data_IF_627261684883
#
_entry.id   IF_627261684883
#
_cell.length_a   1.000
_cell.length_b   1.000
_cell.length_c   1.000
_cell.angle_alpha   90.00
_cell.angle_beta   90.00
_cell.angle_gamma   90.00
#
_symmetry.space_group_name_H-M   'P 1'
#
loop_
_entity.id
_entity.type
_entity.pdbx_description
1 polymer ?
#
# COMPACT_ATOMS: atom_id res chain seq x y z
N UNK A 1 -5.98 -16.13 46.58
CA UNK A 1 -5.45 -16.08 45.37
C UNK A 1 -6.47 -15.47 44.64
N UNK A 2 -6.71 -14.41 44.11
CA UNK A 2 -7.98 -13.01 44.28
C UNK A 2 -8.31 -13.81 42.63
N UNK A 3 -9.93 -13.85 42.60
CA UNK A 3 -10.25 -14.45 41.20
C UNK A 3 -10.00 -13.73 39.97
N UNK A 4 -9.81 -12.27 40.52
CA UNK A 4 -9.30 -10.97 39.47
C UNK A 4 -8.00 -11.21 38.77
N UNK A 5 -7.13 -11.93 40.04
CA UNK A 5 -5.94 -11.88 39.07
C UNK A 5 -5.80 -13.53 38.30
N UNK A 6 -6.38 -14.40 38.36
CA UNK A 6 -6.55 -15.49 37.96
C UNK A 6 -7.00 -15.05 36.53
N UNK A 7 -8.00 -14.18 36.22
CA UNK A 7 -8.88 -13.64 34.96
C UNK A 7 -8.14 -13.35 33.92
N UNK A 8 -7.02 -12.08 34.82
CA UNK A 8 -5.91 -10.97 34.05
C UNK A 8 -4.62 -11.80 33.94
N UNK A 9 -4.26 -13.23 34.48
CA UNK A 9 -3.09 -14.23 33.94
C UNK A 9 -3.63 -14.42 32.25
N UNK A 10 -4.86 -15.49 32.64
CA UNK A 10 -5.20 -15.62 31.57
C UNK A 10 -6.08 -14.94 30.25
N UNK A 11 -5.78 -14.05 30.13
CA UNK A 11 -6.17 -12.86 29.16
C UNK A 11 -5.21 -12.25 28.74
N UNK A 12 -3.73 -11.93 29.32
CA UNK A 12 -1.81 -11.67 29.07
C UNK A 12 -1.92 -13.09 28.32
N UNK A 13 -2.29 -14.39 28.64
CA UNK A 13 -1.69 -15.64 28.17
C UNK A 13 -2.43 -15.57 26.18
N UNK A 14 -3.62 -15.32 26.76
CA UNK A 14 -4.46 -15.01 25.71
C UNK A 14 -3.83 -14.46 24.82
N UNK A 15 -3.68 -13.02 24.84
CA UNK A 15 -2.74 -11.90 24.56
C UNK A 15 -1.66 -12.28 23.59
N UNK A 16 -0.78 -12.77 24.11
CA UNK A 16 0.47 -13.45 24.07
C UNK A 16 0.49 -14.50 22.63
N UNK A 17 -0.55 -15.28 22.99
CA UNK A 17 -0.67 -16.30 21.96
C UNK A 17 -1.66 -16.06 20.65
N UNK A 18 -2.34 -14.88 20.74
CA UNK A 18 -2.60 -13.86 19.72
C UNK A 18 -1.81 -13.09 18.58
N UNK A 19 -0.93 -12.81 19.60
CA UNK A 19 0.12 -11.87 19.06
C UNK A 19 1.27 -12.73 18.16
N UNK A 20 1.64 -13.98 18.62
CA UNK A 20 2.45 -15.11 18.33
C UNK A 20 1.68 -15.35 16.92
N UNK A 21 0.38 -15.64 17.19
CA UNK A 21 -0.03 -16.01 15.52
C UNK A 21 -0.22 -14.52 14.29
N UNK A 22 -0.15 -13.42 15.15
CA UNK A 22 -0.39 -12.22 14.41
C UNK A 22 1.06 -12.22 13.57
N UNK A 23 2.03 -12.50 14.54
CA UNK A 23 3.28 -11.99 13.63
C UNK A 23 3.62 -13.11 12.19
N UNK A 24 3.24 -14.31 12.61
CA UNK A 24 3.64 -15.15 11.64
C UNK A 24 2.80 -15.24 10.44
N UNK A 25 1.65 -14.31 10.92
CA UNK A 25 0.80 -14.18 9.59
C UNK A 25 1.23 -12.81 9.01
N UNK A 26 2.19 -11.90 9.50
CA UNK A 26 2.41 -11.02 8.97
C UNK A 26 3.77 -11.68 7.87
N UNK A 27 4.00 -12.49 8.90
CA UNK A 27 6.02 -12.99 8.17
C UNK A 27 5.24 -13.50 6.38
N UNK A 28 4.19 -14.20 6.70
CA UNK A 28 4.09 -14.96 5.67
C UNK A 28 2.61 -13.70 4.38
N UNK A 29 2.44 -12.86 4.91
CA UNK A 29 1.44 -11.78 3.94
C UNK A 29 2.08 -11.35 2.48
N UNK A 30 3.63 -11.17 2.52
CA UNK A 30 3.92 -10.72 1.29
C UNK A 30 4.44 -11.81 0.25
N UNK A 31 4.48 -12.83 0.93
CA UNK A 31 4.45 -14.25 -0.19
C UNK A 31 3.25 -15.39 -0.01
N UNK A 32 2.93 -15.33 0.85
CA UNK A 32 1.85 -16.69 0.99
C UNK A 32 0.72 -16.04 1.67
N UNK A 33 -0.39 -15.41 0.72
CA UNK A 33 -1.63 -14.94 1.39
C UNK A 33 -2.37 -16.17 1.88
N UNK A 34 -2.64 -17.29 1.57
CA UNK A 34 -3.16 -18.56 2.18
C UNK A 34 -2.45 -18.52 3.17
N UNK A 35 -1.45 -18.86 3.83
CA UNK A 35 -0.57 -19.07 5.26
C UNK A 35 -1.01 -18.33 5.74
N UNK A 36 -0.75 -16.85 5.00
CA UNK A 36 -0.95 -15.85 6.27
C UNK A 36 -2.60 -15.51 6.85
N UNK A 37 -3.53 -15.74 5.68
CA UNK A 37 -5.12 -16.14 6.49
C UNK A 37 -4.63 -17.04 7.71
N UNK A 38 -4.43 -18.28 7.50
CA UNK A 38 -4.63 -18.87 8.52
C UNK A 38 -3.84 -18.68 9.53
N UNK A 39 -3.54 -17.92 10.05
CA UNK A 39 -2.60 -17.22 11.16
C UNK A 39 -3.42 -15.72 11.55
N UNK A 40 -3.40 -15.02 10.47
CA UNK A 40 -4.07 -13.30 11.07
C UNK A 40 -5.94 -14.13 11.32
N UNK A 41 -6.32 -15.12 10.69
CA UNK A 41 -7.86 -14.85 11.11
C UNK A 41 -8.36 -15.47 12.58
N UNK A 42 -7.34 -16.42 12.83
CA UNK A 42 -7.35 -16.71 14.49
C UNK A 42 -7.29 -15.68 15.35
N UNK A 43 -5.79 -15.13 14.71
CA UNK A 43 -5.27 -14.04 15.69
C UNK A 43 -6.53 -12.76 15.53
N UNK A 44 -6.94 -12.40 14.63
CA UNK A 44 -7.86 -11.42 14.20
C UNK A 44 -9.28 -11.67 15.28
N UNK A 45 -9.92 -12.83 15.48
CA UNK A 45 -10.86 -13.41 16.36
C UNK A 45 -10.65 -13.11 17.47
N UNK A 46 -9.17 -13.40 17.85
CA UNK A 46 -8.63 -13.28 19.08
C UNK A 46 -8.36 -11.80 19.82
N UNK A 47 -8.25 -10.75 18.84
CA UNK A 47 -8.08 -9.62 19.25
C UNK A 47 -9.47 -8.90 19.30
N UNK A 48 -10.39 -9.45 18.48
CA UNK A 48 -11.46 -8.82 18.77
C UNK A 48 -12.46 -9.39 19.96
N UNK A 49 -11.86 -10.29 20.43
CA UNK A 49 -12.27 -11.20 21.76
C UNK A 49 -11.92 -9.98 23.34
N UNK A 50 -10.48 -9.50 22.78
CA UNK A 50 -9.71 -8.96 23.65
C UNK A 50 -10.39 -7.42 23.59
N UNK A 51 -10.50 -7.12 22.76
CA UNK A 51 -10.80 -5.67 22.52
C UNK A 51 -12.49 -5.21 22.28
N UNK A 52 -13.34 -6.40 22.88
CA UNK A 52 -14.84 -5.85 22.12
C UNK A 52 -15.46 -4.82 23.29
N UNK A 53 -14.99 -4.20 24.20
CA UNK A 53 -15.87 -3.49 25.17
C UNK A 53 -14.92 -1.67 24.86
N UNK A 54 -14.05 -2.36 23.74
CA UNK A 54 -13.24 -0.63 23.48
C UNK A 54 -13.79 -0.01 21.89
N UNK A 55 -14.48 -1.13 21.13
CA UNK A 55 -14.96 -0.57 19.86
C UNK A 55 -15.12 0.53 19.49
N UNK A 56 -16.36 1.27 19.82
CA UNK A 56 -16.94 2.17 20.17
C UNK A 56 -16.20 3.60 20.70
N UNK A 57 -15.28 2.84 21.84
CA UNK A 57 -14.71 3.92 22.92
C UNK A 57 -13.69 4.41 21.92
N UNK A 58 -12.97 3.87 21.21
CA UNK A 58 -11.81 4.45 20.18
C UNK A 58 -12.48 5.17 18.99
N UNK A 59 -11.88 6.22 19.07
CA UNK A 59 -12.96 7.77 18.40
C UNK A 59 -12.68 6.95 16.66
N UNK A 60 -11.10 6.72 16.63
CA UNK A 60 -10.95 6.01 15.35
C UNK A 60 -11.70 4.73 14.62
N UNK A 61 -11.93 4.04 15.42
CA UNK A 61 -13.19 2.78 14.54
C UNK A 61 -14.37 3.47 13.87
N UNK A 62 -14.74 4.51 14.47
CA UNK A 62 -16.17 5.69 14.12
C UNK A 62 -16.13 5.44 12.87
N UNK A 63 -15.53 6.42 12.33
CA UNK A 63 -15.07 7.26 10.90
C UNK A 63 -15.34 5.27 10.05
N UNK A 64 -14.48 4.61 10.26
CA UNK A 64 -14.45 3.24 9.81
C UNK A 64 -15.80 2.41 9.99
N UNK A 65 -16.38 2.60 11.08
CA UNK A 65 -17.58 2.06 11.30
C UNK A 65 -19.05 2.85 9.96
N UNK A 66 -18.67 3.87 9.93
CA UNK A 66 -19.88 4.57 9.32
C UNK A 66 -19.47 4.16 7.43
N UNK A 67 -18.22 4.42 7.08
CA UNK A 67 -17.77 4.27 5.83
C UNK A 67 -18.14 2.87 5.58
N UNK A 68 -18.34 1.75 6.31
CA UNK A 68 -18.55 0.32 6.03
C UNK A 68 -20.21 0.01 6.18
N UNK A 69 -20.50 1.27 6.89
CA UNK A 69 -22.08 1.18 6.93
C UNK A 69 -22.74 1.83 5.47
N UNK A 70 -21.78 3.17 5.12
CA UNK A 70 -22.20 3.45 3.85
C UNK A 70 -21.97 2.48 2.97
N UNK A 71 -20.84 1.97 2.39
CA UNK A 71 -21.22 1.00 1.46
C UNK A 71 -21.91 0.01 1.46
N UNK A 72 -22.20 -0.74 2.62
CA UNK A 72 -22.54 -1.87 2.40
C UNK A 72 -24.30 -1.35 2.18
N UNK A 73 -24.54 -0.35 2.84
CA UNK A 73 -25.96 -0.06 2.54
C UNK A 73 -26.00 0.70 0.46
N UNK A 74 -25.25 1.07 0.13
CA UNK A 74 -25.63 1.67 -1.17
C UNK A 74 -25.04 0.21 -1.63
N UNK A 75 -24.74 -1.01 -1.69
CA UNK A 75 -24.49 -2.20 -1.96
C UNK A 75 -25.62 -2.77 -1.81
N UNK A 76 -26.17 -2.54 -0.87
CA UNK A 76 -27.99 -3.08 -0.67
C UNK A 76 -28.85 -2.62 -2.00
N UNK A 77 -28.45 -1.29 -1.38
CA UNK A 77 -29.62 -0.31 -2.35
C UNK A 77 -28.91 -1.09 -3.97
N UNK A 78 -28.33 -0.79 -4.75
CA UNK A 78 -27.83 -1.00 -5.78
C UNK A 78 -28.50 -2.77 -6.74
N UNK A 79 -28.17 -3.42 -5.52
CA UNK A 79 -28.88 -4.54 -5.57
C UNK A 79 -30.48 -5.01 -5.52
N UNK A 80 -31.16 -4.14 -4.53
CA UNK A 80 -32.40 -4.77 -4.60
C UNK A 80 -33.52 -3.48 -4.65
N UNK A 81 -33.15 -1.81 -4.87
CA UNK A 81 -33.95 -0.83 -4.63
C UNK A 81 -33.32 -0.07 -6.06
N UNK A 82 -32.29 0.15 -6.60
CA UNK A 82 -32.49 0.81 -7.67
C UNK A 82 -32.10 0.24 -8.88
N UNK A 83 -32.92 0.52 -9.67
CA UNK A 83 -32.69 0.61 -11.37
C UNK A 83 -31.66 1.37 -11.87
N UNK A 84 -30.41 0.35 -12.13
CA UNK A 84 -29.91 1.50 -12.80
C UNK A 84 -29.93 0.94 -14.37
N UNK A 85 -29.61 1.97 -14.98
CA UNK A 85 -29.62 2.04 -16.98
C UNK A 85 -28.84 0.93 -17.23
N UNK A 86 -27.44 0.18 -16.56
CA UNK A 86 -26.37 -0.38 -16.86
C UNK A 86 -26.61 -1.88 -16.03
N UNK A 87 -27.86 -2.47 -16.04
CA UNK A 87 -28.16 -3.51 -15.50
C UNK A 87 -27.90 -4.90 -16.77
N UNK A 88 -28.13 -4.72 -17.90
CA UNK A 88 -27.81 -5.48 -18.94
C UNK A 88 -26.35 -5.92 -19.20
N UNK A 89 -25.45 -5.05 -18.97
CA UNK A 89 -23.85 -5.16 -18.86
C UNK A 89 -23.33 -5.26 -17.55
N UNK A 90 -23.67 -4.68 -16.71
CA UNK A 90 -22.90 -4.80 -15.24
C UNK A 90 -23.89 -5.59 -14.03
N UNK A 91 -23.25 -6.54 -13.95
CA UNK A 91 -24.06 -7.64 -12.61
C UNK A 91 -24.31 -6.76 -10.94
N UNK A 92 -25.18 -6.00 -10.38
CA UNK A 92 -25.22 -5.65 -9.49
C UNK A 92 -24.68 -6.92 -8.34
N UNK A 93 -24.41 -7.82 -8.53
CA UNK A 93 -24.11 -8.62 -7.10
C UNK A 93 -22.57 -8.49 -7.02
N UNK A 94 -21.63 -8.07 -8.18
CA UNK A 94 -20.61 -8.01 -7.83
C UNK A 94 -20.28 -6.57 -6.30
N UNK A 95 -21.14 -5.73 -6.46
CA UNK A 95 -21.11 -4.60 -5.60
C UNK A 95 -20.95 -5.55 -4.11
N UNK A 96 -21.29 -6.39 -3.22
CA UNK A 96 -21.91 -7.30 -2.48
C UNK A 96 -19.84 -7.93 -2.57
N UNK A 97 -20.17 -8.52 -3.10
CA UNK A 97 -18.64 -9.31 -3.67
C UNK A 97 -17.50 -8.34 -3.57
N UNK A 98 -17.64 -6.85 -4.00
CA UNK A 98 -16.42 -5.68 -3.63
C UNK A 98 -16.43 -5.27 -2.55
N UNK A 99 -17.58 -5.42 -1.27
CA UNK A 99 -17.10 -5.79 -0.14
C UNK A 99 -16.45 -6.28 0.81
N UNK A 100 -16.27 -6.97 0.11
CA UNK A 100 -14.54 -8.06 0.91
C UNK A 100 -13.35 -7.23 0.82
N UNK A 101 -13.83 -6.24 -0.35
CA UNK A 101 -11.97 -5.66 -0.27
C UNK A 101 -11.70 -4.20 0.54
N UNK A 102 -13.48 -4.40 1.70
CA UNK A 102 -13.58 -3.06 2.97
C UNK A 102 -13.44 -3.91 3.37
N UNK A 103 -14.64 -4.60 4.43
CA UNK A 103 -15.11 -5.23 5.29
C UNK A 103 -14.28 -5.71 6.25
N UNK A 104 -13.39 -6.52 5.12
CA UNK A 104 -11.89 -7.24 6.11
C UNK A 104 -11.29 -6.63 7.06
N UNK A 105 -10.64 -5.62 5.95
CA UNK A 105 -9.91 -4.32 6.60
C UNK A 105 -10.36 -3.57 7.16
N UNK A 106 -11.40 -3.23 7.27
CA UNK A 106 -12.15 -2.24 8.96
C UNK A 106 -12.07 -3.30 9.88
N UNK A 107 -12.52 -4.59 9.96
CA UNK A 107 -12.64 -5.51 11.13
C UNK A 107 -11.08 -5.12 11.78
N UNK A 108 -10.10 -6.06 10.90
CA UNK A 108 -9.03 -6.13 10.73
C UNK A 108 -7.93 -4.81 11.52
N UNK A 109 -8.70 -3.72 10.96
CA UNK A 109 -7.95 -2.49 11.81
C UNK A 109 -8.30 -2.44 13.42
N UNK A 110 -9.36 -2.66 13.68
CA UNK A 110 -9.60 -3.06 14.94
C UNK A 110 -9.37 -3.90 15.82
N UNK A 111 -9.14 -5.12 15.16
CA UNK A 111 -9.22 -6.52 15.81
C UNK A 111 -7.65 -6.96 16.05
N UNK A 112 -6.22 -5.75 15.22
CA UNK A 112 -5.11 -5.91 15.23
C UNK A 112 -4.69 -5.00 16.30
N UNK A 113 -5.28 -4.15 17.02
CA UNK A 113 -5.00 -3.07 18.05
C UNK A 113 -4.18 -3.53 19.41
N UNK A 114 -5.08 -4.36 19.79
CA UNK A 114 -4.24 -4.85 21.52
C UNK A 114 -2.76 -5.30 21.05
N UNK A 115 -2.07 -6.07 19.48
CA UNK A 115 -1.14 -6.37 19.71
C UNK A 115 -0.31 -5.26 18.72
N UNK A 116 -0.61 -3.89 18.52
CA UNK A 116 0.32 -2.66 17.98
C UNK A 116 0.31 -1.99 19.31
N UNK A 117 -0.07 -1.99 20.76
CA UNK A 117 -0.29 -0.92 21.82
C UNK A 117 1.17 -0.75 22.47
N UNK A 118 1.84 -1.24 21.91
CA UNK A 118 3.10 -0.93 22.92
C UNK A 118 4.58 -0.81 22.04
N UNK A 119 5.51 0.20 22.16
CA UNK A 119 6.47 0.11 21.36
C UNK A 119 6.89 -1.17 20.90
N UNK A 120 7.49 -2.06 21.91
CA UNK A 120 7.91 -3.44 22.24
C UNK A 120 7.42 -4.17 21.25
N UNK A 121 5.97 -4.40 21.00
CA UNK A 121 5.09 -5.09 20.32
C UNK A 121 5.12 -4.38 18.61
N UNK A 122 5.32 -3.06 18.36
CA UNK A 122 4.88 -2.29 17.14
C UNK A 122 6.14 -2.82 16.49
N UNK A 123 7.77 -2.77 17.17
CA UNK A 123 9.51 -2.89 16.86
C UNK A 123 8.98 -4.64 16.24
N UNK A 124 8.63 -5.34 17.15
CA UNK A 124 8.62 -6.82 16.54
C UNK A 124 7.89 -7.20 15.68
N UNK A 125 6.54 -6.34 15.19
CA UNK A 125 5.82 -6.39 14.04
C UNK A 125 7.15 -5.64 13.38
N UNK A 126 7.49 -4.96 12.85
CA UNK A 126 8.31 -4.01 12.38
C UNK A 126 9.61 -5.33 11.83
N UNK A 127 9.81 -5.95 12.40
CA UNK A 127 10.98 -7.00 12.01
C UNK A 127 10.67 -7.70 11.39
N UNK A 128 9.51 -8.06 11.76
CA UNK A 128 8.59 -9.73 10.93
C UNK A 128 8.50 -9.17 9.74
N UNK A 129 7.75 -7.87 9.72
CA UNK A 129 7.53 -7.10 8.48
C UNK A 129 8.95 -7.15 7.61
N UNK A 130 10.13 -6.81 8.18
CA UNK A 130 11.19 -6.76 7.33
C UNK A 130 11.51 -8.18 7.02
N UNK A 131 11.55 -8.75 7.75
CA UNK A 131 11.91 -10.34 7.25
C UNK A 131 11.19 -11.34 6.13
N UNK A 132 9.58 -10.93 6.44
CA UNK A 132 9.13 -11.21 5.38
C UNK A 132 9.33 -10.77 4.19
N UNK A 133 10.06 -10.03 3.93
CA UNK A 133 10.05 -9.40 2.53
C UNK A 133 11.17 -9.98 2.14
N UNK A 134 12.00 -10.93 2.60
CA UNK A 134 13.24 -11.62 2.44
C UNK A 134 12.85 -12.51 0.89
N UNK A 135 11.67 -13.03 1.35
CA UNK A 135 11.61 -14.25 -0.14
C UNK A 135 10.87 -13.20 -1.50
N UNK A 136 10.27 -12.21 -1.29
CA UNK A 136 9.86 -11.15 -2.09
C UNK A 136 10.90 -10.81 -2.82
N UNK A 137 12.29 -10.07 -2.52
CA UNK A 137 13.21 -10.05 -2.70
C UNK A 137 14.27 -10.85 -3.32
N UNK A 138 14.23 -12.37 -3.00
CA UNK A 138 15.09 -13.34 -3.48
C UNK A 138 14.36 -13.73 -4.88
N UNK A 139 12.53 -14.08 -4.78
CA UNK A 139 12.47 -13.87 -6.34
C UNK A 139 11.72 -12.82 -6.97
N UNK A 140 11.90 -11.52 -6.02
CA UNK A 140 12.10 -10.36 -7.50
C UNK A 140 13.21 -10.34 -7.96
N UNK A 141 14.48 -10.68 -7.42
CA UNK A 141 15.80 -11.00 -8.22
C UNK A 141 16.11 -11.49 -9.05
N UNK A 142 15.56 -13.05 -8.71
CA UNK A 142 15.27 -14.44 -9.46
C UNK A 142 14.69 -14.21 -11.27
N UNK A 143 13.14 -13.01 -10.82
CA UNK A 143 12.54 -12.61 -11.48
C UNK A 143 13.50 -11.85 -12.99
N UNK A 144 14.12 -11.20 -12.57
CA UNK A 144 14.81 -10.10 -13.33
C UNK A 144 16.19 -10.31 -13.75
N UNK A 145 16.83 -11.36 -12.60
CA UNK A 145 18.59 -11.31 -13.60
C UNK A 145 18.52 -13.29 -14.10
N UNK A 146 17.13 -13.81 -13.17
CA UNK A 146 17.53 -15.44 -14.06
C UNK A 146 16.39 -15.66 -14.41
N UNK A 147 15.28 -14.86 -15.12
CA UNK A 147 13.94 -15.27 -15.60
C UNK A 147 13.26 -16.26 -15.24
N UNK A 148 13.00 -15.72 -13.75
CA UNK A 148 12.06 -16.81 -12.83
C UNK A 148 10.48 -16.31 -12.92
N UNK A 149 9.80 -17.45 -13.98
CA UNK A 149 8.52 -16.67 -14.09
C UNK A 149 7.74 -18.23 -13.49
N UNK A 150 6.72 -17.68 -13.10
CA UNK A 150 5.76 -18.42 -13.25
C UNK A 150 4.40 -19.06 -13.81
N UNK A 151 3.53 -19.49 -14.01
CA UNK A 151 2.69 -19.95 -12.79
C UNK A 151 3.35 -20.73 -11.78
N UNK A 152 4.24 -20.65 -10.85
CA UNK A 152 4.58 -21.94 -9.64
C UNK A 152 3.12 -22.31 -8.62
N UNK A 153 2.92 -23.58 -8.57
CA UNK A 153 1.97 -23.78 -7.66
C UNK A 153 2.13 -25.08 -6.72
N UNK A 154 1.91 -24.92 -5.41
CA UNK A 154 1.57 -25.63 -4.36
C UNK A 154 0.70 -25.76 -3.79
N UNK A 155 0.55 -26.98 -2.69
CA UNK A 155 -0.45 -27.84 -2.13
C UNK A 155 -1.36 -28.46 -3.17
N UNK A 156 -1.58 -28.66 -4.40
CA UNK A 156 -2.57 -28.91 -5.30
C UNK A 156 -3.27 -27.35 -5.70
N UNK A 157 -2.58 -26.46 -5.93
CA UNK A 157 -2.83 -25.48 -6.41
C UNK A 157 -3.25 -24.53 -5.32
N UNK A 158 -3.65 -24.63 -3.97
CA UNK A 158 -4.26 -23.81 -2.57
C UNK A 158 -2.84 -22.78 -2.78
N UNK A 159 -2.06 -22.37 -3.09
CA UNK A 159 -1.27 -21.58 -3.37
C UNK A 159 -0.43 -21.46 -4.44
N UNK A 160 -0.71 -20.20 -4.86
CA UNK A 160 -0.47 -20.35 -6.61
C UNK A 160 0.24 -18.56 -6.58
N UNK A 161 1.94 -18.79 -7.00
CA UNK A 161 2.20 -17.31 -7.58
C UNK A 161 2.05 -17.06 -8.98
N UNK A 162 1.74 -15.90 -9.68
CA UNK A 162 1.84 -15.45 -10.61
C UNK A 162 2.74 -14.54 -11.15
N UNK A 163 3.95 -15.52 -10.99
CA UNK A 163 5.13 -14.27 -11.40
C UNK A 163 5.33 -13.96 -12.58
N UNK A 164 4.97 -12.71 -13.10
CA UNK A 164 4.96 -12.98 -14.73
C UNK A 164 6.09 -13.01 -15.24
N UNK A 165 6.77 -12.97 -16.79
CA UNK A 165 7.97 -12.57 -17.30
C UNK A 165 8.08 -11.26 -17.39
N UNK A 166 9.01 -10.49 -17.43
CA UNK A 166 9.55 -9.05 -17.43
C UNK A 166 9.61 -9.02 -19.10
N UNK A 167 8.61 -8.56 -19.52
CA UNK A 167 8.48 -8.20 -21.16
C UNK A 167 8.43 -6.73 -20.79
N UNK A 168 9.06 -5.79 -22.02
CA UNK A 168 8.73 -4.55 -22.22
C UNK A 168 7.76 -3.99 -22.22
N UNK A 169 7.27 -3.22 -21.08
CA UNK A 169 8.34 -2.41 -20.30
C UNK A 169 8.19 -2.23 -18.86
N UNK A 170 7.60 -3.65 -18.74
CA UNK A 170 7.16 -3.89 -17.53
C UNK A 170 8.81 -4.07 -16.45
N UNK A 171 8.46 -4.01 -15.21
CA UNK A 171 9.52 -3.76 -13.88
C UNK A 171 9.48 -5.28 -12.99
N UNK A 172 10.09 -5.38 -11.89
CA UNK A 172 10.15 -6.42 -10.84
C UNK A 172 8.69 -6.31 -10.14
N UNK A 173 8.14 -7.30 -10.39
CA UNK A 173 6.91 -7.83 -9.71
C UNK A 173 7.06 -8.95 -8.71
N UNK A 174 8.26 -9.37 -8.59
CA UNK A 174 8.36 -10.85 -7.59
C UNK A 174 6.82 -11.50 -7.48
N UNK A 175 6.91 -11.86 -6.18
CA UNK A 175 5.54 -12.72 -5.43
C UNK A 175 3.84 -11.70 -5.75
N UNK A 176 4.38 -10.69 -6.21
CA UNK A 176 3.27 -9.79 -6.45
C UNK A 176 1.99 -9.83 -7.60
N UNK A 177 2.73 -10.48 -8.83
CA UNK A 177 2.21 -10.33 -9.81
C UNK A 177 2.09 -8.67 -10.62
N UNK A 178 2.15 -7.84 -9.78
CA UNK A 178 2.25 -6.61 -10.68
C UNK A 178 3.53 -5.70 -9.92
N UNK A 179 4.35 -4.98 -10.85
CA UNK A 179 5.51 -3.98 -10.41
C UNK A 179 4.86 -3.22 -9.31
N UNK A 180 3.78 -2.20 -9.68
CA UNK A 180 3.25 -1.34 -8.85
C UNK A 180 2.77 -2.05 -7.23
N UNK A 181 2.82 -3.55 -7.54
CA UNK A 181 2.21 -3.66 -5.50
C UNK A 181 3.36 -4.11 -5.24
N UNK A 182 4.56 -4.46 -6.08
CA UNK A 182 5.58 -4.54 -5.37
C UNK A 182 6.25 -3.48 -4.58
N UNK A 183 6.41 -2.15 -5.83
CA UNK A 183 6.75 -1.15 -5.36
C UNK A 183 6.24 -0.43 -3.97
N UNK A 184 4.84 -0.93 -3.95
CA UNK A 184 4.06 -0.12 -3.07
C UNK A 184 4.68 -0.96 -1.74
N UNK A 185 4.92 -2.36 -1.44
CA UNK A 185 5.28 -3.27 -0.48
C UNK A 185 6.66 -2.28 -0.16
N UNK A 186 7.11 -2.33 -0.83
CA UNK A 186 8.67 -2.28 -0.73
C UNK A 186 8.75 -0.37 0.24
N UNK A 187 8.23 0.07 -0.60
CA UNK A 187 8.02 1.80 0.36
C UNK A 187 7.30 1.00 1.83
N UNK A 188 6.34 0.94 1.62
CA UNK A 188 5.99 0.65 3.12
C UNK A 188 6.61 -0.01 4.03
N UNK A 189 8.05 -0.62 3.45
CA UNK A 189 8.51 -1.40 4.93
C UNK A 189 9.95 -0.66 4.43
N UNK A 190 10.33 0.09 3.78
CA UNK A 190 11.26 1.07 3.40
C UNK A 190 11.42 1.84 4.81
N UNK A 191 10.99 2.79 5.66
CA UNK A 191 10.63 3.09 6.44
C UNK A 191 11.32 2.03 7.82
N UNK A 192 11.01 1.35 8.11
CA UNK A 192 11.10 -0.17 8.90
C UNK A 192 12.74 -0.05 9.07
N UNK A 193 13.54 -0.33 7.65
CA UNK A 193 14.65 -1.04 7.47
C UNK A 193 15.69 0.13 7.83
N UNK A 194 15.17 1.45 7.57
CA UNK A 194 15.84 2.79 7.93
C UNK A 194 16.13 2.42 9.60
N UNK A 195 15.17 2.34 10.27
CA UNK A 195 14.82 2.75 11.57
C UNK A 195 15.60 1.34 12.55
N UNK A 196 15.62 0.32 11.53
CA UNK A 196 16.53 -0.68 12.15
C UNK A 196 18.01 -0.02 11.89
N UNK A 197 18.62 0.06 10.85
CA UNK A 197 19.56 0.64 10.70
C UNK A 197 20.05 2.08 11.20
N UNK A 198 19.46 3.02 11.59
CA UNK A 198 19.90 3.95 12.13
C UNK A 198 19.71 3.78 13.88
N UNK A 199 19.09 2.66 14.50
CA UNK A 199 19.07 2.27 15.81
C UNK A 199 20.02 2.50 16.54
N UNK A 200 20.80 3.25 17.32
CA UNK A 200 22.19 3.14 18.17
C UNK A 200 22.61 2.09 18.95
N UNK A 201 21.73 1.17 19.10
CA UNK A 201 21.77 0.13 20.43
C UNK A 201 22.44 -1.34 19.40
N UNK A 202 22.08 -1.26 17.76
CA UNK A 202 22.65 -1.87 17.07
C UNK A 202 23.72 -2.68 17.17
N UNK A 203 24.69 -3.82 17.56
CA UNK A 203 25.48 -4.16 16.82
C UNK A 203 26.09 -4.26 15.56
N UNK A 204 27.68 -4.58 15.40
CA UNK A 204 27.93 -4.20 13.58
C UNK A 204 26.93 -5.14 12.77
N UNK A 205 26.98 -6.72 13.47
CA UNK A 205 25.70 -7.50 12.50
C UNK A 205 24.81 -6.94 12.36
N UNK A 206 24.10 -6.80 13.23
CA UNK A 206 22.56 -6.13 13.14
C UNK A 206 22.60 -4.80 12.28
N UNK A 207 23.48 -3.92 11.96
CA UNK A 207 23.81 -3.25 10.92
C UNK A 207 23.87 -3.42 10.18
N UNK A 208 24.51 -4.23 10.00
CA UNK A 208 25.12 -5.06 8.36
C UNK A 208 24.01 -5.49 7.59
N UNK A 209 23.41 -6.34 8.24
CA UNK A 209 21.74 -7.05 8.26
C UNK A 209 20.69 -5.95 7.55
N UNK A 210 20.64 -4.57 8.33
CA UNK A 210 19.85 -3.93 8.12
C UNK A 210 20.50 -3.34 6.89
N UNK A 211 21.80 -2.74 6.51
CA UNK A 211 22.12 -1.92 5.26
C UNK A 211 22.03 -3.04 4.43
N UNK A 212 22.20 -4.69 4.57
CA UNK A 212 21.86 -5.48 3.08
C UNK A 212 20.31 -5.24 2.77
N UNK A 213 19.09 -5.40 4.05
CA UNK A 213 17.88 -5.14 3.49
C UNK A 213 17.83 -3.55 3.01
N UNK A 214 18.04 -2.68 3.44
CA UNK A 214 18.11 -1.66 2.42
C UNK A 214 18.75 -1.08 1.41
N UNK A 215 19.80 -1.97 1.16
CA UNK A 215 20.45 -2.12 -0.38
C UNK A 215 19.49 -2.58 -1.36
N UNK A 216 19.21 -3.92 -1.20
CA UNK A 216 18.38 -5.00 -1.94
C UNK A 216 16.67 -4.12 -1.48
N UNK A 217 16.18 -3.79 -0.82
CA UNK A 217 14.60 -3.04 -0.76
C UNK A 217 15.33 -2.42 -2.03
N UNK A 218 15.69 -1.12 -1.49
CA UNK A 218 16.07 0.32 -2.71
C UNK A 218 16.48 -0.07 -3.66
N UNK A 219 17.24 -0.94 -4.30
CA UNK A 219 17.30 -1.70 -5.79
C UNK A 219 16.05 -2.63 -6.21
N UNK A 220 16.00 -3.12 -5.81
CA UNK A 220 14.60 -3.92 -6.05
C UNK A 220 13.44 -2.76 -6.22
N UNK A 221 13.00 -1.69 -5.51
CA UNK A 221 12.20 -0.76 -5.45
C UNK A 221 12.51 -0.10 -6.64
N UNK A 222 13.83 0.26 -7.26
CA UNK A 222 14.49 0.70 -8.31
C UNK A 222 14.04 0.09 -9.52
N UNK A 223 14.03 -1.15 -9.67
CA UNK A 223 13.51 -2.25 -10.37
C UNK A 223 12.04 -2.42 -11.27
N UNK A 224 11.72 -1.82 -10.27
CA UNK A 224 10.05 -1.92 -10.36
C UNK A 224 9.58 -1.50 -11.32
N UNK A 225 10.31 -0.30 -12.14
CA UNK A 225 9.81 0.93 -12.53
C UNK A 225 8.41 1.57 -12.35
N UNK A 226 8.35 1.44 -10.94
CA UNK A 226 6.89 2.35 -10.57
C UNK A 226 7.98 3.55 -9.87
N UNK A 227 6.84 4.59 -10.61
CA UNK A 227 7.35 6.41 -10.20
C UNK A 227 6.65 6.80 -8.80
N UNK A 228 6.07 5.89 -8.54
CA UNK A 228 5.42 6.15 -6.84
C UNK A 228 6.25 4.94 -6.39
N UNK A 229 6.54 4.59 -6.76
CA UNK A 229 7.86 3.21 -5.18
C UNK A 229 9.10 4.36 -5.31
N UNK A 230 9.55 4.85 -6.33
CA UNK A 230 11.00 6.04 -6.75
C UNK A 230 10.59 6.74 -5.57
N UNK A 231 9.54 7.73 -5.69
CA UNK A 231 9.32 8.78 -4.82
C UNK A 231 8.63 8.96 -3.42
N UNK A 232 8.55 7.25 -3.45
CA UNK A 232 8.09 6.90 -1.99
C UNK A 232 9.89 6.87 -0.83
N UNK A 233 10.41 5.92 -1.75
CA UNK A 233 12.26 5.82 -0.92
C UNK A 233 12.58 6.74 -0.95
N UNK A 234 12.56 8.05 -1.88
CA UNK A 234 13.40 9.38 -1.63
C UNK A 234 12.71 10.22 -0.93
N UNK A 235 11.65 10.49 -1.01
CA UNK A 235 10.72 10.97 0.74
C UNK A 235 10.85 10.67 1.40
N UNK A 236 11.24 9.50 1.97
CA UNK A 236 11.37 8.86 2.80
C UNK A 236 12.75 8.80 3.78
N UNK A 237 13.95 9.39 2.85
CA UNK A 237 15.30 9.56 3.87
C UNK A 237 14.93 10.48 4.16
N UNK A 238 14.66 11.48 3.77
CA UNK A 238 14.82 13.42 4.47
C UNK A 238 13.81 13.04 5.51
N UNK A 239 12.54 11.96 5.93
CA UNK A 239 11.90 11.62 6.78
C UNK A 239 12.97 10.79 7.92
N UNK A 240 13.02 10.15 7.67
CA UNK A 240 13.77 9.25 8.84
C UNK A 240 15.04 9.56 8.93
N UNK A 241 15.52 10.62 8.56
CA UNK A 241 16.96 11.28 9.07
C UNK A 241 16.86 12.31 9.90
N UNK A 242 18.01 13.06 10.43
CA UNK A 242 17.92 13.75 11.13
C UNK A 242 18.03 15.08 10.84
N UNK A 243 16.91 16.25 11.21
CA UNK A 243 17.29 17.50 10.53
C UNK A 243 18.37 17.98 9.99
N UNK A 244 19.41 17.62 10.59
CA UNK A 244 20.83 18.44 10.14
C UNK A 244 21.22 18.10 9.47
N UNK A 245 20.55 16.52 9.04
CA UNK A 245 21.42 15.93 7.86
C UNK A 245 20.41 16.44 6.25
N UNK A 246 18.97 16.84 6.63
CA UNK A 246 18.57 17.50 5.87
C UNK A 246 18.74 18.06 4.90
N UNK A 247 19.37 19.47 5.54
CA UNK A 247 20.34 20.57 4.47
C UNK A 247 21.05 19.80 3.71
N UNK A 248 21.13 18.69 3.99
CA UNK A 248 22.66 18.14 2.81
C UNK A 248 21.40 17.37 1.50
N UNK A 249 20.38 16.79 2.07
CA UNK A 249 19.44 15.90 1.03
C UNK A 249 18.78 16.79 0.01
N UNK A 250 18.30 17.95 0.63
CA UNK A 250 17.99 18.97 -0.41
C UNK A 250 18.54 19.55 -1.47
N UNK A 251 20.00 20.08 -1.57
CA UNK A 251 20.64 20.50 -2.26
C UNK A 251 20.86 18.75 -3.12
N UNK A 252 20.78 17.85 -3.03
CA UNK A 252 21.21 16.67 -3.78
C UNK A 252 19.52 16.51 -5.01
N UNK A 253 18.78 16.67 -4.18
CA UNK A 253 17.00 16.33 -4.60
C UNK A 253 16.95 17.70 -5.48
N UNK A 254 17.51 18.42 -5.57
CA UNK A 254 17.52 20.35 -6.03
C UNK A 254 18.91 19.21 -7.43
N UNK A 255 19.10 19.22 -7.54
CA UNK A 255 20.38 18.78 -8.63
C UNK A 255 19.75 17.26 -9.33
N UNK A 256 18.94 16.64 -8.38
CA UNK A 256 18.19 15.39 -9.22
C UNK A 256 16.96 16.12 -10.27
N UNK A 257 16.64 16.50 -9.69
CA UNK A 257 15.33 17.35 -10.43
C UNK A 257 15.75 17.90 -11.56
N UNK A 258 17.19 19.15 -11.42
CA UNK A 258 17.70 19.87 -12.89
C UNK A 258 17.93 18.89 -13.60
N UNK A 259 18.68 17.74 -13.24
CA UNK A 259 19.52 16.70 -13.88
C UNK A 259 18.27 16.24 -14.85
N UNK A 260 17.07 15.85 -14.11
CA UNK A 260 15.94 15.30 -14.90
C UNK A 260 15.10 16.21 -15.86
N UNK A 261 15.41 17.55 -15.27
CA UNK A 261 14.37 18.93 -16.18
C UNK A 261 15.07 18.52 -17.41
N UNK A 262 16.75 18.93 -17.29
CA UNK A 262 17.95 18.78 -18.22
C UNK A 262 17.28 18.20 -19.40
N UNK A 263 17.66 16.69 -19.01
CA UNK A 263 17.12 15.77 -20.07
C UNK A 263 16.02 15.77 -20.80
N UNK A 264 14.84 15.90 -20.23
CA UNK A 264 13.83 16.33 -20.47
C UNK A 264 13.29 17.61 -21.29
N UNK A 265 14.26 18.15 -20.89
CA UNK A 265 13.98 20.06 -21.33
C UNK A 265 13.85 19.98 -23.73
N UNK A 266 13.13 20.32 -23.97
CA UNK A 266 13.26 20.61 -25.39
C UNK A 266 14.58 22.49 -25.64
N UNK A 267 14.63 23.12 -24.53
CA UNK A 267 15.53 24.44 -24.64
C UNK A 267 17.01 23.79 -24.47
N UNK A 268 17.50 22.44 -24.65
CA UNK A 268 18.69 22.11 -24.79
C UNK A 268 19.49 21.29 -26.10
N UNK A 269 20.09 21.57 -26.37
CA UNK A 269 20.89 21.30 -27.97
C UNK A 269 20.46 19.54 -27.90
N UNK A 270 19.97 19.25 -28.50
CA UNK A 270 19.59 17.40 -28.80
C UNK A 270 20.69 16.48 -28.81
N UNK A 271 22.00 17.04 -28.92
CA UNK A 271 23.30 15.86 -28.94
C UNK A 271 23.74 16.11 -27.65
N UNK A 272 23.49 16.90 -26.95
CA UNK A 272 23.61 17.00 -25.46
C UNK A 272 23.04 16.07 -24.29
N UNK A 273 21.87 16.10 -24.77
CA UNK A 273 20.44 15.53 -24.03
C UNK A 273 20.80 13.92 -24.70
N UNK A 274 20.49 13.78 -25.70
CA UNK A 274 20.94 12.49 -26.72
C UNK A 274 22.53 11.46 -25.95
N UNK A 275 23.11 12.23 -25.31
CA UNK A 275 24.29 11.75 -24.80
C UNK A 275 24.35 11.58 -23.37
N UNK A 276 23.37 12.44 -22.81
CA UNK A 276 23.18 11.75 -21.70
C UNK A 276 21.68 10.94 -21.00
N UNK A 277 20.74 11.10 -21.94
CA UNK A 277 19.86 9.98 -22.27
C UNK A 277 20.78 8.87 -22.64
N UNK A 278 21.72 8.70 -23.30
CA UNK A 278 22.02 7.38 -23.33
C UNK A 278 23.00 6.63 -21.66
N UNK A 279 23.26 7.36 -21.38
CA UNK A 279 23.97 6.96 -19.70
C UNK A 279 22.92 6.28 -18.80
N UNK A 280 21.51 6.50 -19.36
CA UNK A 280 20.26 6.19 -18.32
C UNK A 280 19.27 4.95 -19.26
N UNK A 281 19.28 3.50 -18.81
CA UNK A 281 18.32 3.01 -19.46
C UNK A 281 17.08 3.37 -19.93
N UNK A 282 16.94 2.65 -21.20
CA UNK A 282 15.96 3.28 -22.25
C UNK A 282 14.72 3.40 -21.17
N UNK A 283 14.58 2.39 -20.59
CA UNK A 283 13.43 2.33 -19.64
C UNK A 283 12.87 3.73 -19.03
N UNK A 284 13.49 3.86 -18.22
CA UNK A 284 13.52 5.16 -17.04
C UNK A 284 13.50 6.47 -18.45
N UNK A 285 13.77 6.62 -19.28
CA UNK A 285 13.29 7.37 -20.51
C UNK A 285 11.92 7.54 -21.17
N UNK A 286 11.64 5.73 -21.09
CA UNK A 286 10.47 6.17 -21.42
C UNK A 286 9.09 6.65 -20.44
N UNK A 287 9.80 6.41 -19.31
CA UNK A 287 8.93 6.44 -18.11
C UNK A 287 8.83 8.02 -17.93
N UNK A 288 9.22 9.00 -18.10
CA UNK A 288 9.78 10.41 -18.14
C UNK A 288 9.07 10.95 -19.77
N UNK A 289 9.20 10.49 -20.37
CA UNK A 289 8.97 11.00 -22.68
C UNK A 289 7.66 10.91 -22.79
N UNK A 290 6.85 11.49 -23.76
CA UNK A 290 5.88 11.36 -24.20
C UNK A 290 5.90 9.92 -25.09
N UNK A 291 7.21 9.56 -25.46
CA UNK A 291 7.28 8.32 -25.92
C UNK A 291 6.75 7.13 -25.83
N UNK A 292 6.75 6.96 -24.33
CA UNK A 292 6.32 5.92 -23.48
C UNK A 292 5.15 5.98 -23.55
N UNK A 293 4.11 7.14 -24.09
CA UNK A 293 2.66 6.86 -24.08
C UNK A 293 1.70 6.80 -25.19
N UNK A 294 2.71 7.13 -26.10
CA UNK A 294 2.52 6.83 -27.65
C UNK A 294 1.91 5.96 -27.91
N UNK A 295 0.74 6.09 -28.22
CA UNK A 295 -0.04 4.94 -29.00
C UNK A 295 -1.24 4.32 -27.94
N UNK A 296 -1.15 4.96 -26.62
CA UNK A 296 -2.24 4.72 -25.94
C UNK A 296 -3.75 5.59 -26.46
N UNK A 297 -4.19 4.24 -25.91
CA UNK A 297 -5.99 4.53 -27.00
C UNK A 297 -7.09 5.16 -26.14
N UNK A 298 -6.12 5.77 -24.89
CA UNK A 298 -7.12 6.87 -24.11
C UNK A 298 -6.22 7.09 -23.26
N UNK A 299 -6.34 8.83 -23.22
CA UNK A 299 -5.82 9.40 -22.03
C UNK A 299 -6.33 9.12 -20.42
N UNK A 300 -5.15 9.63 -19.68
CA UNK A 300 -6.01 9.73 -17.95
C UNK A 300 -7.24 10.51 -17.98
N UNK A 301 -7.15 11.93 -19.02
CA UNK A 301 -8.42 12.99 -19.04
C UNK A 301 -9.89 12.43 -19.85
N UNK A 302 -9.67 11.63 -20.68
CA UNK A 302 -10.53 10.79 -20.74
C UNK A 302 -11.17 9.71 -19.73
N UNK A 303 -10.44 8.67 -19.08
CA UNK A 303 -11.24 8.12 -18.09
C UNK A 303 -11.62 9.24 -17.10
N UNK A 304 -10.99 10.42 -16.46
CA UNK A 304 -11.33 11.12 -15.29
C UNK A 304 -12.97 11.71 -15.81
N UNK A 305 -13.11 11.95 -17.52
CA UNK A 305 -13.95 12.83 -17.81
C UNK A 305 -15.14 11.79 -17.37
N UNK A 306 -15.03 10.63 -17.90
CA UNK A 306 -16.15 9.11 -18.15
C UNK A 306 -16.43 9.07 -16.43
N UNK A 307 -15.71 9.25 -15.61
CA UNK A 307 -15.21 8.67 -14.17
C UNK A 307 -16.35 9.70 -13.67
N UNK A 308 -16.04 11.04 -13.70
CA UNK A 308 -17.45 12.47 -13.63
C UNK A 308 -18.42 12.35 -13.57
N UNK A 309 -18.62 11.63 -15.14
CA UNK A 309 -19.73 11.61 -15.93
C UNK A 309 -20.44 10.28 -14.84
N UNK A 310 -20.26 9.37 -14.23
CA UNK A 310 -20.89 8.34 -13.40
C UNK A 310 -21.08 8.90 -12.75
N UNK A 311 -20.32 9.52 -11.73
CA UNK A 311 -20.21 9.63 -10.17
C UNK A 311 -21.71 11.57 -10.54
N UNK A 312 -22.04 11.65 -11.35
CA UNK A 312 -22.80 12.65 -11.44
C UNK A 312 -24.04 12.20 -12.02
N UNK A 313 -24.46 10.71 -12.53
CA UNK A 313 -25.69 10.33 -12.63
C UNK A 313 -26.12 9.47 -11.56
N UNK A 314 -25.01 9.17 -10.37
CA UNK A 314 -25.87 8.47 -8.77
C UNK A 314 -24.50 8.71 -8.32
N UNK A 315 -25.26 10.16 -7.47
CA UNK A 315 -23.66 10.95 -6.92
C UNK A 315 -24.08 10.01 -5.36
N UNK A 316 -24.96 9.83 -4.88
CA UNK A 316 -25.05 9.46 -3.29
C UNK A 316 -24.53 7.89 -2.72
N UNK A 317 -25.43 6.96 -3.97
CA UNK A 317 -25.05 5.85 -3.90
C UNK A 317 -24.01 5.05 -4.51
N UNK A 318 -23.58 5.72 -5.49
CA UNK A 318 -22.62 5.30 -6.56
C UNK A 318 -23.34 4.34 -7.46
N UNK A 319 -22.84 4.23 -8.68
CA UNK A 319 -23.45 3.38 -9.87
C UNK A 319 -22.95 1.89 -9.76
N UNK A 320 -22.08 1.48 -8.54
CA UNK A 320 -21.73 0.28 -8.34
C UNK A 320 -20.32 0.28 -8.37
N UNK A 321 -19.78 -1.06 -7.21
CA UNK A 321 -18.65 -1.37 -7.06
C UNK A 321 -18.02 -2.15 -8.42
N UNK A 322 -16.85 -2.60 -8.86
CA UNK A 322 -16.64 -2.95 -10.69
C UNK A 322 -17.71 -2.61 -11.77
N UNK A 323 -18.34 -1.62 -11.98
CA UNK A 323 -19.59 -1.22 -12.97
C UNK A 323 -18.06 0.12 -14.14
N UNK A 324 -17.28 0.33 -13.46
CA UNK A 324 -16.44 1.36 -14.26
C UNK A 324 -16.02 0.81 -15.56
N UNK A 325 -15.23 -0.65 -15.45
CA UNK A 325 -14.22 -1.55 -17.03
C UNK A 325 -15.44 -1.31 -17.76
N UNK A 326 -16.60 -2.16 -17.17
CA UNK A 326 -17.92 -2.23 -18.48
C UNK A 326 -18.71 -1.43 -19.09
N UNK A 327 -18.61 -0.33 -18.06
CA UNK A 327 -19.78 0.85 -18.63
C UNK A 327 -18.57 1.94 -19.82
N UNK A 328 -17.04 1.75 -19.15
CA UNK A 328 -16.07 2.88 -19.87
C UNK A 328 -15.60 1.72 -21.21
N UNK A 329 -16.03 0.73 -20.92
CA UNK A 329 -15.71 -0.24 -22.66
C UNK A 329 -17.26 -0.01 -23.38
N UNK A 330 -18.10 0.25 -23.15
CA UNK A 330 -19.43 0.16 -23.95
C UNK A 330 -19.52 1.67 -24.40
N UNK A 331 -18.78 2.66 -23.80
CA UNK A 331 -18.53 4.20 -24.16
C UNK A 331 -17.99 4.61 -24.96
N UNK A 332 -16.87 3.91 -24.87
CA UNK A 332 -15.28 4.04 -25.82
C UNK A 332 -14.76 2.99 -26.86
N UNK A 333 -15.06 1.66 -26.59
CA UNK A 333 -14.96 0.98 -26.95
C UNK A 333 -13.42 0.09 -26.22
N UNK A 334 -12.69 0.91 -25.58
CA UNK A 334 -11.79 0.50 -24.79
C UNK A 334 -11.88 0.05 -23.00
N UNK A 335 -11.00 -1.25 -22.90
CA UNK A 335 -11.26 -1.76 -21.71
C UNK A 335 -10.51 -1.11 -20.69
N UNK A 336 -10.79 -0.51 -19.98
CA UNK A 336 -9.74 -0.30 -18.38
C UNK A 336 -10.42 -1.06 -17.17
N UNK A 337 -9.47 -1.71 -16.34
CA UNK A 337 -9.78 -2.39 -15.06
C UNK A 337 -10.22 -1.01 -14.23
N UNK A 338 -10.15 0.08 -13.97
CA UNK A 338 -10.39 0.88 -13.13
C UNK A 338 -10.28 2.37 -13.63
N UNK A 339 -10.94 3.63 -12.95
CA UNK A 339 -10.77 4.73 -13.25
C UNK A 339 -9.54 5.31 -12.87
N UNK A 340 -8.08 4.53 -12.42
CA UNK A 340 -6.86 5.09 -11.83
C UNK A 340 -6.95 5.83 -11.38
N UNK A 341 -7.77 6.18 -10.11
CA UNK A 341 -7.98 7.39 -9.03
C UNK A 341 -8.91 6.65 -8.22
N UNK A 342 -8.13 6.60 -6.94
CA UNK A 342 -9.08 5.65 -5.73
C UNK A 342 -10.05 6.89 -5.24
N UNK A 343 -9.93 7.67 -5.41
CA UNK A 343 -11.54 9.14 -5.04
C UNK A 343 -12.05 8.63 -6.06
N UNK A 344 -11.99 8.68 -7.36
CA UNK A 344 -12.99 8.27 -8.20
C UNK A 344 -13.69 7.18 -8.16
N UNK A 345 -12.97 5.96 -7.98
CA UNK A 345 -13.01 4.33 -8.00
C UNK A 345 -13.89 4.26 -6.96
N UNK A 346 -14.19 5.03 -5.52
CA UNK A 346 -14.79 4.69 -4.47
C UNK A 346 -16.22 5.68 -4.61
N UNK A 347 -16.04 7.03 -5.36
CA UNK A 347 -17.26 7.64 -5.94
C UNK A 347 -18.33 7.36 -7.08
N UNK A 348 -17.38 6.23 -7.88
CA UNK A 348 -18.42 5.63 -8.15
C UNK A 348 -18.88 4.32 -8.12
N UNK A 349 -17.69 3.94 -7.43
CA UNK A 349 -18.57 2.74 -6.48
C UNK A 349 -19.56 2.44 -5.62
N UNK A 350 -19.18 3.90 -4.81
CA UNK A 350 -20.27 3.91 -3.72
C UNK A 350 -21.04 5.31 -3.18
N UNK A 351 -20.78 6.00 -4.34
CA UNK A 351 -21.36 7.74 -3.82
C UNK A 351 -20.08 8.44 -3.25
N UNK A 352 -20.35 9.46 -3.40
CA UNK A 352 -19.67 10.76 -2.67
C UNK A 352 -19.74 11.00 -1.34
N UNK A 353 -21.14 10.35 -0.31
CA UNK A 353 -20.44 10.41 0.96
C UNK A 353 -19.72 9.43 1.40
N UNK A 354 -19.93 7.83 0.92
CA UNK A 354 -18.27 7.31 1.28
C UNK A 354 -17.28 7.63 1.29
N UNK A 355 -17.10 8.08 -0.23
CA UNK A 355 -16.00 8.78 -0.51
C UNK A 355 -15.06 9.58 0.77
N UNK A 356 -16.14 10.74 1.09
CA UNK A 356 -15.63 11.42 1.51
C UNK A 356 -15.54 11.12 3.18
N UNK A 357 -16.18 10.71 3.87
CA UNK A 357 -15.54 9.65 5.18
C UNK A 357 -14.44 9.00 5.15
N UNK A 358 -14.44 8.22 4.15
CA UNK A 358 -13.09 7.61 3.98
C UNK A 358 -11.86 8.76 4.33
N UNK A 359 -11.86 9.14 3.25
CA UNK A 359 -10.59 10.37 2.45
C UNK A 359 -10.66 11.50 3.53
N UNK A 360 -11.93 11.76 4.20
CA UNK A 360 -11.30 12.73 5.17
C UNK A 360 -10.71 12.15 6.64
N UNK A 361 -10.88 10.84 6.89
CA UNK A 361 -10.45 9.94 7.49
C UNK A 361 -9.10 9.96 7.59
N UNK A 362 -8.78 9.43 6.05
CA UNK A 362 -7.32 9.31 5.56
C UNK A 362 -6.27 10.09 5.91
N UNK A 363 -6.84 11.60 5.50
CA UNK A 363 -6.51 13.01 5.35
C UNK A 363 -5.68 13.42 6.38
N UNK A 364 -6.58 13.18 7.67
CA UNK A 364 -6.78 13.29 9.21
C UNK A 364 -5.51 12.44 9.76
N UNK A 365 -5.55 11.33 9.54
CA UNK A 365 -4.35 10.27 9.86
C UNK A 365 -2.88 10.98 9.46
N UNK A 366 -3.01 11.18 7.71
CA UNK A 366 -1.99 11.98 7.27
C UNK A 366 -0.95 13.32 7.97
N UNK A 367 -1.90 14.01 8.09
CA UNK A 367 -1.75 15.15 8.74
C UNK A 367 -1.05 15.04 10.43
N UNK A 368 -1.97 14.22 11.08
CA UNK A 368 -1.75 13.73 12.63
C UNK A 368 -0.24 12.84 12.48
N UNK A 369 -0.02 11.88 11.27
CA UNK A 369 1.53 11.39 11.48
C UNK A 369 2.21 12.53 11.07
N UNK A 370 1.84 13.74 9.90
CA UNK A 370 3.44 14.95 9.50
C UNK A 370 3.00 15.64 11.13
N UNK A 371 2.67 15.56 12.08
CA UNK A 371 2.47 16.57 13.06
C UNK A 371 3.39 15.60 14.06
N UNK A 372 3.32 14.39 14.57
CA UNK A 372 4.05 13.52 14.91
C UNK A 372 5.51 13.75 14.72
N UNK A 373 5.48 13.09 13.31
CA UNK A 373 7.40 13.65 12.92
C UNK A 373 7.65 14.86 13.10
N UNK A 374 6.92 16.31 12.47
CA UNK A 374 7.92 17.04 12.30
C UNK A 374 7.72 18.22 13.45
N UNK A 375 6.47 18.08 14.18
CA UNK A 375 6.68 18.74 15.71
C UNK A 375 6.51 18.31 17.02
N UNK A 376 6.06 17.18 17.44
CA UNK A 376 5.82 16.61 18.41
C UNK A 376 7.70 15.76 18.59
N UNK A 377 8.40 15.14 17.68
CA UNK A 377 9.59 14.96 17.95
C UNK A 377 10.54 15.79 18.46
N UNK A 378 9.97 17.26 18.41
CA UNK A 378 10.99 18.09 19.10
C UNK A 378 10.98 18.23 20.25
N UNK A 379 9.95 17.98 21.16
CA UNK A 379 9.40 17.69 22.20
C UNK A 379 9.58 16.26 22.99
N UNK A 380 9.28 15.64 22.54
CA UNK A 380 9.36 14.02 23.36
C UNK A 380 10.11 13.28 22.21
N UNK A 381 10.67 12.22 22.63
CA UNK A 381 11.57 10.96 22.25
C UNK A 381 10.68 9.81 21.64
N UNK A 382 9.93 10.09 20.51
CA UNK A 382 9.78 9.29 19.76
C UNK A 382 11.00 8.04 19.08
N UNK A 383 10.25 7.20 19.51
CA UNK A 383 11.01 5.81 19.25
C UNK A 383 11.36 5.86 17.46
N UNK A 384 12.81 5.33 17.09
CA UNK A 384 12.74 5.53 15.61
C UNK A 384 11.53 4.43 14.48
N UNK A 385 11.34 3.28 15.54
CA UNK A 385 9.89 2.86 14.81
C UNK A 385 9.05 3.26 14.93
N UNK A 386 8.36 3.90 15.70
CA UNK A 386 7.37 4.64 15.75
C UNK A 386 7.18 5.43 14.93
N UNK A 387 8.18 6.19 14.85
CA UNK A 387 8.71 7.09 13.47
C UNK A 387 8.24 6.67 11.89
N UNK A 388 9.15 5.15 12.02
CA UNK A 388 9.13 4.55 11.17
C UNK A 388 7.50 4.52 10.68
N UNK A 389 6.53 4.18 11.50
CA UNK A 389 5.07 3.89 11.07
C UNK A 389 4.64 5.03 10.98
N UNK A 390 4.63 6.16 11.52
CA UNK A 390 4.27 7.43 11.13
C UNK A 390 4.69 7.80 9.57
N UNK A 391 5.64 8.02 9.23
CA UNK A 391 6.16 7.90 7.57
C UNK A 391 5.45 6.76 6.55
N UNK A 392 5.71 5.36 7.00
CA UNK A 392 4.79 4.56 6.39
C UNK A 392 3.07 4.87 5.76
N UNK A 393 2.56 5.55 7.03
CA UNK A 393 1.42 5.90 6.54
C UNK A 393 1.06 6.88 5.99
N UNK A 394 2.44 7.66 5.14
CA UNK A 394 2.56 8.98 4.32
C UNK A 394 2.37 8.80 3.14
N UNK A 395 2.81 7.17 2.88
CA UNK A 395 3.06 6.59 1.28
C UNK A 395 1.83 5.36 1.33
#
# INVERSE_FOLDING_TARGET
>A
MNYLSLNSLKQKGVEKYGFFLFLIGVFFLPSTLFIAILFLLPSALIGSFLNKNYYFKDKWNFPFFVFGTLIFISSFLQNFVLINNYFEIWDPILSFISLGNWIPYIWLFWAFQPYLNSVSKRRSFALVLIAGTFPVLITGFGQYYFNWFGPFETLKGLIIWYQRPIENPAGLSGLFSNQNYAGSWLTLVWPFCLALFLEKKNNFFRKTIALGFLISIGFAGFLTYSRNAWLGLLITLPIMIDKKRLKLFFPLMAFLIIVILFIFSPLFNSEINNSIRNLFPEKIILEFSSEGYEGLDSTRFDIFSSAISLIKSSPIFGVGAASFPEIYQLETSFWKGHSHNLLLELAISYGIPACLIFFTTINVLIFLSGKMIFIEQKNNHISLFDKAFWTALLF
#
